data_IF_000219295903
#
_entry.id   IF_000219295903
#
_cell.length_a   1.000
_cell.length_b   1.000
_cell.length_c   1.000
_cell.angle_alpha   90.00
_cell.angle_beta   90.00
_cell.angle_gamma   90.00
#
_symmetry.space_group_name_H-M   'P 1'
#
loop_
_entity.id
_entity.type
_entity.pdbx_description
1 polymer ?
#
# COMPACT_ATOMS: atom_id res chain seq x y z
N UNK A 1 -10.39 -13.15 -1.23
CA UNK A 1 -10.54 -12.66 -2.13
C UNK A 1 -10.36 -13.25 -3.55
N UNK A 2 -11.21 -13.10 -4.57
CA UNK A 2 -10.99 -13.73 -5.77
C UNK A 2 -10.53 -12.71 -6.45
N UNK A 3 -9.11 -13.01 -6.77
CA UNK A 3 -8.19 -12.25 -8.56
C UNK A 3 -8.73 -12.59 -9.48
N UNK A 4 -9.93 -11.93 -10.34
CA UNK A 4 -10.43 -12.79 -11.72
C UNK A 4 -11.74 -12.16 -11.58
N UNK A 5 -12.46 -12.42 -12.37
CA UNK A 5 -13.86 -11.79 -13.57
C UNK A 5 -15.04 -12.19 -12.04
N UNK A 6 -15.11 -12.61 -11.12
CA UNK A 6 -15.90 -13.08 -9.68
C UNK A 6 -15.32 -12.37 -8.97
N UNK A 7 -14.33 -11.13 -8.55
CA UNK A 7 -13.84 -10.20 -8.06
C UNK A 7 -14.89 -9.40 -7.55
N UNK A 8 -14.85 -9.24 -5.90
CA UNK A 8 -15.60 -7.93 -5.23
C UNK A 8 -14.92 -6.80 -5.77
N UNK A 9 -13.87 -6.83 -5.70
CA UNK A 9 -13.17 -5.49 -5.66
C UNK A 9 -13.62 -4.90 -7.20
N UNK A 10 -13.36 -3.57 -6.93
CA UNK A 10 -13.75 -2.66 -8.77
C UNK A 10 -12.63 -2.87 -9.21
N UNK A 11 -12.75 -3.18 -9.95
CA UNK A 11 -11.47 -3.18 -11.28
C UNK A 11 -12.15 -2.44 -12.66
N UNK A 12 -11.33 -2.41 -13.36
CA UNK A 12 -11.47 -1.92 -14.91
C UNK A 12 -10.97 -3.14 -16.05
N UNK A 13 -9.91 -2.32 -16.28
CA UNK A 13 -9.44 -3.92 -17.94
C UNK A 13 -8.76 -5.03 -17.22
N UNK A 14 -9.36 -6.00 -16.68
CA UNK A 14 -8.62 -7.38 -16.33
C UNK A 14 -7.67 -7.71 -17.04
N UNK A 15 -6.55 -8.31 -16.66
CA UNK A 15 -5.93 -8.93 -17.56
C UNK A 15 -5.72 -10.20 -17.40
N UNK A 16 -6.57 -11.36 -18.28
CA UNK A 16 -6.17 -12.61 -17.59
C UNK A 16 -4.59 -13.16 -17.61
N UNK A 17 -4.14 -12.87 -18.36
CA UNK A 17 -2.68 -13.25 -18.48
C UNK A 17 -1.69 -13.15 -17.26
N UNK A 18 -2.27 -12.49 -15.97
CA UNK A 18 -1.44 -12.33 -15.05
C UNK A 18 -1.59 -13.51 -13.75
N UNK A 19 -0.89 -13.63 -13.51
CA UNK A 19 -0.68 -14.84 -12.01
C UNK A 19 -1.93 -14.41 -10.90
N UNK A 20 -2.07 -15.12 -10.44
CA UNK A 20 -3.63 -15.03 -9.07
C UNK A 20 -3.42 -15.75 -8.63
N UNK A 21 -2.32 -16.62 -8.41
CA UNK A 21 -2.00 -17.46 -6.86
C UNK A 21 -0.61 -16.70 -6.26
N UNK A 22 -0.81 -16.74 -4.98
CA UNK A 22 0.51 -16.24 -4.20
C UNK A 22 2.23 -17.12 -4.46
N UNK A 23 1.78 -17.96 -4.94
CA UNK A 23 3.32 -18.85 -5.71
C UNK A 23 3.39 -18.15 -6.91
N UNK A 24 2.32 -18.24 -7.96
CA UNK A 24 3.02 -17.90 -9.61
C UNK A 24 3.24 -16.38 -9.49
N UNK A 25 2.90 -15.52 -8.30
CA UNK A 25 3.43 -14.12 -8.11
C UNK A 25 4.65 -13.89 -7.92
N UNK A 26 4.75 -14.58 -6.49
CA UNK A 26 5.81 -14.74 -5.81
C UNK A 26 7.37 -15.41 -7.14
N UNK A 27 7.24 -16.52 -7.74
CA UNK A 27 7.88 -16.69 -8.48
C UNK A 27 8.23 -15.88 -10.04
N UNK A 28 6.97 -14.97 -10.20
CA UNK A 28 7.42 -13.92 -10.71
C UNK A 28 8.48 -12.86 -10.57
N UNK A 29 8.23 -11.94 -9.62
CA UNK A 29 9.23 -11.81 -8.72
C UNK A 29 10.64 -12.38 -8.46
N UNK A 30 10.47 -13.79 -8.20
CA UNK A 30 11.54 -14.34 -7.96
C UNK A 30 12.84 -13.98 -9.36
N UNK A 31 12.03 -14.35 -10.72
CA UNK A 31 12.41 -14.35 -11.82
C UNK A 31 13.03 -13.32 -12.23
N UNK A 32 12.22 -11.66 -12.32
CA UNK A 32 12.54 -10.63 -12.17
C UNK A 32 13.94 -10.17 -11.75
N UNK A 33 14.23 -10.64 -10.75
CA UNK A 33 14.80 -10.31 -9.71
C UNK A 33 16.47 -11.03 -10.00
N UNK A 34 16.44 -11.84 -11.15
CA UNK A 34 17.52 -12.28 -12.08
C UNK A 34 17.81 -11.43 -12.69
N UNK A 35 16.80 -10.42 -13.42
CA UNK A 35 17.15 -9.61 -14.63
C UNK A 35 17.37 -8.01 -13.99
N UNK A 36 17.27 -8.09 -13.19
CA UNK A 36 17.92 -6.21 -12.28
C UNK A 36 16.88 -6.37 -10.75
N UNK A 37 17.05 -4.80 -10.00
CA UNK A 37 16.42 -4.30 -9.25
C UNK A 37 15.22 -4.43 -9.26
N UNK A 38 14.46 -5.47 -8.49
CA UNK A 38 12.86 -5.48 -8.37
C UNK A 38 11.88 -4.66 -7.03
N UNK A 39 11.62 -3.68 -7.66
CA UNK A 39 10.55 -2.97 -6.45
C UNK A 39 8.99 -3.29 -7.12
N UNK A 40 8.36 -4.19 -5.53
CA UNK A 40 6.77 -4.46 -5.69
C UNK A 40 6.14 -3.76 -4.65
N UNK A 41 4.79 -3.31 -5.41
CA UNK A 41 4.00 -2.91 -3.94
C UNK A 41 2.79 -3.45 -3.83
N UNK A 42 2.17 -4.10 -2.82
CA UNK A 42 1.27 -5.38 -2.61
C UNK A 42 0.72 -3.98 -1.28
N UNK A 43 -0.95 -4.19 -1.28
CA UNK A 43 -1.76 -4.40 -0.26
C UNK A 43 -2.15 -5.55 0.78
N UNK A 44 -1.40 -5.39 2.03
CA UNK A 44 -1.25 -6.86 2.69
C UNK A 44 -2.05 -7.24 3.18
N UNK A 45 -3.36 -7.60 2.86
CA UNK A 45 -4.72 -7.78 3.05
C UNK A 45 -4.78 -8.86 1.82
N UNK A 46 -4.14 -9.06 0.56
CA UNK A 46 -4.56 -9.71 -0.67
C UNK A 46 -3.70 -10.92 0.08
N UNK A 47 -2.73 -10.93 0.55
CA UNK A 47 -1.97 -12.56 0.89
C UNK A 47 -1.68 -12.46 2.41
N UNK A 48 -2.50 -11.54 3.32
CA UNK A 48 -1.78 -11.69 4.69
C UNK A 48 -1.34 -12.90 5.03
N UNK A 49 -1.88 -14.04 4.73
CA UNK A 49 -1.70 -15.09 5.50
C UNK A 49 -0.76 -16.01 5.00
N UNK A 50 -0.91 -16.39 3.78
CA UNK A 50 0.86 -16.69 2.86
C UNK A 50 1.61 -15.95 3.05
N UNK A 51 1.87 -14.45 3.30
CA UNK A 51 2.70 -13.53 3.25
C UNK A 51 3.14 -13.73 4.67
N UNK A 52 2.77 -13.35 5.37
CA UNK A 52 3.26 -13.74 7.19
C UNK A 52 3.75 -14.80 7.74
N UNK A 53 3.45 -16.06 6.63
CA UNK A 53 4.05 -17.40 7.24
C UNK A 53 5.15 -18.13 6.01
N UNK A 54 5.10 -16.83 4.99
CA UNK A 54 6.40 -17.26 4.31
C UNK A 54 8.06 -16.35 4.56
N UNK A 55 8.31 -16.66 5.44
CA UNK A 55 9.77 -16.72 5.87
C UNK A 55 11.10 -16.30 5.26
N UNK A 56 11.26 -17.40 3.97
CA UNK A 56 11.83 -17.36 2.99
C UNK A 56 11.99 -15.88 2.24
N UNK A 57 10.60 -15.83 1.59
CA UNK A 57 10.28 -14.36 1.12
C UNK A 57 10.88 -13.22 1.55
N UNK A 58 10.07 -13.36 3.11
CA UNK A 58 10.48 -12.01 3.55
C UNK A 58 11.60 -11.49 3.52
N UNK A 59 12.42 -12.94 4.23
CA UNK A 59 14.12 -12.16 4.28
C UNK A 59 14.68 -12.34 3.10
N UNK A 60 14.34 -12.77 1.98
CA UNK A 60 14.60 -11.98 0.44
C UNK A 60 14.81 -10.62 0.14
N UNK A 61 13.99 -9.87 1.35
CA UNK A 61 13.61 -8.63 0.64
C UNK A 61 14.16 -7.71 1.79
N UNK A 62 14.19 -6.37 1.27
CA UNK A 62 13.97 -5.04 2.18
C UNK A 62 12.68 -4.70 2.20
N UNK A 63 12.12 -4.58 3.82
CA UNK A 63 10.53 -4.95 3.84
C UNK A 63 10.08 -3.44 4.23
N UNK A 64 9.12 -2.59 3.76
CA UNK A 64 8.93 -0.94 3.47
C UNK A 64 7.56 -0.81 3.93
N UNK A 65 6.84 -0.41 5.39
CA UNK A 65 5.41 -0.29 5.24
C UNK A 65 5.24 1.41 5.31
N UNK A 66 4.04 1.53 4.13
CA UNK A 66 3.52 2.84 4.08
C UNK A 66 2.88 2.86 5.04
N UNK A 67 2.39 3.55 5.95
CA UNK A 67 0.87 3.89 6.60
C UNK A 67 0.60 5.24 6.49
N UNK A 68 -1.16 4.97 6.49
CA UNK A 68 -1.57 6.06 6.33
C UNK A 68 -3.39 6.74 7.51
N UNK A 69 -3.16 7.68 7.73
CA UNK A 69 -4.11 8.03 8.56
C UNK A 69 -5.39 7.72 8.37
N UNK A 70 -6.04 6.35 9.40
CA UNK A 70 -6.88 5.36 9.14
C UNK A 70 -8.35 5.92 8.38
N UNK A 71 -8.78 7.35 9.26
CA UNK A 71 -10.16 8.14 8.53
C UNK A 71 -9.75 7.94 7.23
N UNK A 72 -8.74 9.03 6.64
CA UNK A 72 -8.20 9.18 5.22
C UNK A 72 -7.97 7.93 4.49
N UNK A 73 -7.69 6.85 4.66
CA UNK A 73 -7.89 5.74 3.96
C UNK A 73 -8.89 5.06 3.62
N UNK A 74 -9.68 4.69 5.17
CA UNK A 74 -10.92 4.42 4.98
C UNK A 74 -12.21 5.04 3.98
N UNK A 75 -12.12 6.73 4.22
CA UNK A 75 -13.01 7.65 2.94
C UNK A 75 -12.30 7.15 1.74
N UNK A 76 -11.41 7.39 1.56
CA UNK A 76 -10.72 7.00 0.13
C UNK A 76 -11.14 5.81 -0.47
N UNK A 77 -11.04 4.48 0.44
CA UNK A 77 -11.68 3.33 0.20
C UNK A 77 -13.30 3.34 -0.28
N UNK A 78 -13.71 3.53 0.58
CA UNK A 78 -15.07 3.83 0.02
C UNK A 78 -15.30 4.59 -0.83
N UNK A 79 -14.80 5.09 -1.19
CA UNK A 79 -15.49 6.23 -2.09
C UNK A 79 -15.20 5.32 -3.31
N UNK A 80 -14.62 4.37 -3.83
CA UNK A 80 -14.66 3.88 -4.92
C UNK A 80 -14.99 2.04 -4.48
N UNK A 81 -15.11 1.73 -3.29
CA UNK A 81 -15.69 -0.09 -3.10
C UNK A 81 -16.76 0.87 -1.02
N UNK A 82 -17.58 0.79 -2.06
CA UNK A 82 -18.41 1.09 -0.88
C UNK A 82 -18.97 0.26 0.22
N UNK A 83 -18.96 -1.18 -0.59
CA UNK A 83 -19.26 -2.51 0.21
C UNK A 83 -18.12 -2.99 0.42
N UNK A 84 -17.26 -2.34 0.55
CA UNK A 84 -15.61 -3.09 0.81
C UNK A 84 -16.04 -3.85 2.38
N UNK A 85 -14.99 -4.83 2.66
CA UNK A 85 -15.13 -5.53 4.12
C UNK A 85 -14.01 -4.53 5.00
N UNK A 86 -14.22 -5.16 6.01
CA UNK A 86 -13.26 -4.77 7.39
C UNK A 86 -11.45 -4.71 6.84
N UNK A 87 -11.10 -6.02 6.63
CA UNK A 87 -10.06 -6.64 6.15
C UNK A 87 -9.19 -5.44 4.83
N UNK A 88 -10.06 -4.83 3.66
CA UNK A 88 -9.71 -3.81 2.79
C UNK A 88 -8.88 -2.49 3.32
N UNK A 89 -9.00 -2.13 4.69
CA UNK A 89 -8.28 -1.60 5.00
C UNK A 89 -7.37 -1.68 5.57
N UNK A 90 -6.86 -2.88 5.78
CA UNK A 90 -5.37 -3.05 5.64
C UNK A 90 -4.33 -2.72 6.39
N UNK A 91 -4.72 -2.11 8.29
CA UNK A 91 -3.83 -1.56 8.70
C UNK A 91 -3.19 -2.77 9.84
N UNK A 92 -4.29 -3.93 10.32
CA UNK A 92 -4.77 -4.89 10.52
C UNK A 92 -3.34 -5.94 10.13
N UNK A 93 -3.38 -6.66 9.16
CA UNK A 93 -2.53 -7.26 7.99
C UNK A 93 -1.32 -6.66 7.84
N UNK A 94 -1.03 -5.67 7.82
CA UNK A 94 0.52 -4.54 7.28
C UNK A 94 1.12 -5.14 8.76
N UNK A 95 0.29 -5.04 9.90
CA UNK A 95 0.72 -4.89 11.59
C UNK A 95 1.37 -5.75 11.71
N UNK A 96 0.68 -6.98 11.67
CA UNK A 96 0.64 -8.74 11.01
C UNK A 96 1.71 -9.00 10.42
N UNK A 97 2.34 -8.44 9.52
CA UNK A 97 3.50 -8.63 8.85
C UNK A 97 3.94 -8.23 9.18
N UNK A 98 4.63 -6.59 9.51
CA UNK A 98 5.38 -5.81 10.19
C UNK A 98 5.87 -6.49 11.64
N UNK A 99 5.47 -7.24 11.89
CA UNK A 99 5.89 -8.35 13.24
C UNK A 99 6.00 -9.38 13.24
N UNK A 100 5.55 -10.21 11.63
CA UNK A 100 6.33 -11.43 11.10
C UNK A 100 8.14 -11.01 10.86
N UNK A 101 8.20 -9.71 10.01
CA UNK A 101 9.74 -9.57 9.18
C UNK A 101 10.20 -8.89 10.84
N UNK A 102 9.71 -8.40 11.99
CA UNK A 102 10.76 -7.58 12.77
C UNK A 102 11.22 -8.95 13.80
N UNK A 103 10.72 -10.06 14.40
CA UNK A 103 10.72 -11.33 14.93
C UNK A 103 11.53 -12.23 13.75
N UNK A 104 11.57 -11.85 12.16
CA UNK A 104 12.93 -12.94 11.91
C UNK A 104 13.69 -11.98 11.71
N UNK A 105 14.21 -10.77 11.27
CA UNK A 105 15.01 -10.38 10.89
C UNK A 105 16.07 -9.62 12.37
N UNK A 106 15.10 -9.78 13.70
CA UNK A 106 15.48 -9.10 14.90
C UNK A 106 16.03 -7.49 14.56
N UNK A 107 15.32 -6.53 13.25
CA UNK A 107 15.55 -5.43 13.65
C UNK A 107 13.89 -4.40 12.77
N UNK A 108 13.87 -3.18 13.31
CA UNK A 108 12.60 -2.45 13.13
C UNK A 108 12.44 -2.69 11.80
N UNK A 109 11.47 -3.03 10.67
CA UNK A 109 11.28 -2.63 9.26
C UNK A 109 10.78 -1.00 9.11
N UNK A 110 11.23 -0.65 7.96
CA UNK A 110 11.04 1.05 7.62
C UNK A 110 10.19 1.32 7.44
N UNK A 111 9.53 2.10 8.66
CA UNK A 111 8.58 2.86 8.17
C UNK A 111 7.94 4.32 7.53
N UNK A 112 7.27 4.73 6.77
CA UNK A 112 7.27 5.84 5.73
C UNK A 112 5.49 6.40 6.75
N UNK A 113 5.59 7.30 6.79
CA UNK A 113 3.98 7.68 7.11
C UNK A 113 3.77 8.89 5.87
N UNK A 114 2.71 8.49 5.17
CA UNK A 114 2.04 9.03 3.46
C UNK A 114 2.00 11.06 3.86
N UNK A 115 1.35 10.66 5.53
CA UNK A 115 1.53 12.45 5.52
C UNK A 115 2.38 13.39 5.68
N UNK A 116 3.48 12.53 6.04
CA UNK A 116 5.05 12.73 5.84
C UNK A 116 5.69 12.87 4.80
N UNK A 117 5.47 12.20 3.78
CA UNK A 117 6.37 11.83 2.54
C UNK A 117 5.10 13.08 1.82
N UNK A 118 3.72 13.04 1.29
CA UNK A 118 3.05 14.16 1.01
C UNK A 118 3.42 15.70 1.43
N UNK A 119 3.65 15.85 2.53
CA UNK A 119 4.06 16.83 3.22
C UNK A 119 5.80 17.34 2.62
N UNK A 120 6.67 16.37 2.54
CA UNK A 120 8.30 16.85 2.31
C UNK A 120 8.26 15.35 1.68
N UNK A 121 8.71 15.24 0.41
CA UNK A 121 8.76 14.22 -0.68
C UNK A 121 9.67 13.93 -0.99
N UNK A 122 10.69 15.10 -1.01
CA UNK A 122 11.85 15.22 -1.52
C UNK A 122 12.77 14.76 -0.15
N UNK A 123 12.62 15.22 1.15
CA UNK A 123 13.13 14.38 2.61
C UNK A 123 12.93 12.93 2.51
N UNK A 124 12.01 12.69 2.53
CA UNK A 124 11.38 11.37 2.91
C UNK A 124 12.16 10.42 1.80
N UNK A 125 11.75 10.47 0.62
CA UNK A 125 12.50 9.67 0.00
C UNK A 125 14.26 9.87 -0.23
N UNK A 126 14.66 10.45 0.11
CA UNK A 126 16.05 10.44 0.47
C UNK A 126 16.59 9.81 1.01
N UNK A 127 15.83 10.31 2.62
CA UNK A 127 16.22 9.24 3.42
C UNK A 127 15.81 7.54 3.36
N UNK A 128 14.82 7.52 2.62
CA UNK A 128 14.52 6.08 1.99
C UNK A 128 15.70 5.86 1.59
N UNK A 129 16.10 6.28 0.56
CA UNK A 129 16.91 5.95 -0.52
C UNK A 129 18.63 5.81 0.34
N UNK A 130 19.20 6.39 1.51
CA UNK A 130 20.33 6.39 2.22
C UNK A 130 19.60 4.78 3.42
N UNK A 131 18.69 4.37 3.81
CA UNK A 131 18.50 3.32 4.21
C UNK A 131 18.47 2.19 3.35
N UNK A 132 18.07 2.31 1.76
CA UNK A 132 17.94 1.35 1.19
C UNK A 132 19.32 1.43 0.41
N UNK A 133 20.47 2.36 0.98
CA UNK A 133 21.87 2.59 -0.06
C UNK A 133 22.02 2.47 -1.38
N UNK A 134 21.15 3.08 -1.73
CA UNK A 134 20.57 3.68 -3.65
C UNK A 134 21.07 5.00 -3.35
N UNK A 135 21.45 5.64 -4.65
CA UNK A 135 21.66 6.75 -5.04
C UNK A 135 20.15 7.37 -4.92
N UNK A 136 19.79 8.80 -4.70
CA UNK A 136 18.49 9.62 -4.82
C UNK A 136 18.81 10.17 -6.21
N UNK A 137 17.68 10.08 -6.91
CA UNK A 137 17.38 10.84 -8.07
C UNK A 137 15.96 11.63 -7.89
N UNK A 138 16.48 13.00 -8.09
CA UNK A 138 15.55 13.88 -7.62
C UNK A 138 14.61 13.73 -8.93
N UNK A 139 14.59 13.41 -9.86
CA UNK A 139 14.00 12.95 -10.95
C UNK A 139 12.69 11.81 -10.57
N UNK A 140 12.92 11.17 -9.74
CA UNK A 140 11.84 10.28 -9.43
C UNK A 140 10.74 10.75 -9.13
N UNK A 141 10.78 11.82 -8.47
CA UNK A 141 9.29 12.57 -8.20
C UNK A 141 8.87 13.47 -8.82
N UNK A 142 8.88 13.28 -9.88
CA UNK A 142 8.33 14.31 -11.13
C UNK A 142 8.30 12.66 -12.41
N UNK A 143 6.97 12.90 -12.94
CA UNK A 143 6.50 11.76 -13.75
C UNK A 143 5.34 12.85 -14.96
N UNK A 144 5.35 12.26 -16.11
CA UNK A 144 4.12 12.96 -17.21
C UNK A 144 2.55 12.10 -16.42
N UNK A 145 2.01 13.44 -16.63
CA UNK A 145 0.31 12.59 -16.40
C UNK A 145 0.02 11.33 -17.23
N UNK A 146 0.31 9.96 -17.40
CA UNK A 146 -0.47 9.14 -17.80
C UNK A 146 -1.03 8.24 -16.96
N UNK A 147 -1.93 6.81 -17.64
CA UNK A 147 -1.99 5.23 -17.31
C UNK A 147 -1.07 4.42 -17.37
N UNK A 148 -0.16 3.92 -16.59
CA UNK A 148 0.61 3.11 -16.72
C UNK A 148 -0.03 1.48 -17.22
N UNK A 149 0.45 1.14 -18.36
CA UNK A 149 -0.33 0.05 -18.69
C UNK A 149 -0.51 -0.96 -17.24
N UNK A 150 0.19 -1.32 -16.42
CA UNK A 150 -0.13 -2.34 -15.42
C UNK A 150 -1.42 -1.63 -14.24
N UNK A 151 -1.39 -0.36 -14.42
CA UNK A 151 -2.67 0.27 -13.66
C UNK A 151 -4.13 -0.08 -14.50
N UNK A 152 -3.66 -0.50 -15.83
CA UNK A 152 -5.32 -0.20 -16.24
C UNK A 152 -6.34 -1.72 -15.70
N UNK A 153 -5.74 -2.13 -14.76
CA UNK A 153 -7.10 -3.25 -13.91
C UNK A 153 -7.56 -2.68 -13.27
N UNK A 154 -6.84 -1.56 -12.54
CA UNK A 154 -6.99 -0.83 -11.37
C UNK A 154 -7.46 0.55 -11.46
N UNK A 155 -7.29 1.24 -12.53
CA UNK A 155 -7.15 2.72 -13.19
C UNK A 155 -8.03 3.51 -12.29
N UNK A 156 -9.15 3.00 -11.92
CA UNK A 156 -10.54 3.70 -11.08
C UNK A 156 -10.07 4.30 -9.92
N UNK A 157 -8.53 3.24 -9.35
CA UNK A 157 -7.90 3.73 -8.19
C UNK A 157 -6.88 4.63 -7.86
N UNK A 158 -6.57 4.51 -9.43
CA UNK A 158 -5.54 5.58 -9.54
C UNK A 158 -5.31 7.14 -10.43
N UNK A 159 -6.89 7.16 -11.00
CA UNK A 159 -7.25 8.93 -11.21
C UNK A 159 -6.62 9.77 -11.34
N UNK A 160 -5.97 9.75 -9.67
CA UNK A 160 -5.91 11.58 -9.25
C UNK A 160 -3.96 11.66 -9.21
N UNK A 161 -3.34 9.77 -9.42
CA UNK A 161 -2.39 9.23 -9.47
C UNK A 161 -1.95 9.23 -11.18
N UNK A 162 -2.79 9.53 -11.86
CA UNK A 162 -2.39 9.21 -13.22
C UNK A 162 -2.57 10.93 -14.20
N UNK A 163 -3.49 11.56 -13.14
CA UNK A 163 -3.30 13.29 -13.87
C UNK A 163 -2.58 14.02 -13.20
N UNK A 164 -1.88 13.52 -12.33
CA UNK A 164 -0.66 14.18 -11.30
C UNK A 164 0.55 13.97 -12.02
N UNK A 165 1.80 15.21 -11.75
CA UNK A 165 3.40 15.30 -12.06
C UNK A 165 3.98 14.89 -11.19
N UNK A 166 3.59 15.17 -9.97
CA UNK A 166 4.67 14.94 -8.72
C UNK A 166 3.26 14.04 -7.33
N UNK A 167 3.87 14.02 -5.99
CA UNK A 167 2.62 13.54 -5.04
C UNK A 167 2.38 14.95 -4.83
N UNK A 168 0.95 15.25 -5.00
CA UNK A 168 0.03 15.64 -3.92
C UNK A 168 -0.22 15.39 -2.93
N UNK A 169 -0.17 16.92 -2.09
CA UNK A 169 -0.88 16.29 -0.58
C UNK A 169 -2.80 16.10 -0.58
N UNK A 170 -3.44 15.53 -0.51
CA UNK A 170 -5.03 15.68 -0.51
C UNK A 170 -5.01 16.67 0.19
N UNK A 171 -6.28 17.23 -0.28
CA UNK A 171 -7.17 18.72 0.59
C UNK A 171 -7.63 17.63 1.23
N UNK A 172 -8.18 17.88 2.47
CA UNK A 172 -9.33 17.17 3.54
C UNK A 172 -10.12 18.38 3.60
N UNK A 173 -11.57 17.89 3.07
CA UNK A 173 -13.10 18.24 2.72
C UNK A 173 -13.59 17.82 3.75
N UNK A 174 -14.37 19.03 4.34
CA UNK A 174 -15.51 19.09 5.52
C UNK A 174 -16.52 17.76 4.91
N UNK A 175 -16.82 17.77 3.98
CA UNK A 175 -17.69 16.31 4.10
C UNK A 175 -17.54 15.41 3.69
N UNK A 176 -16.20 15.40 4.10
CA UNK A 176 -16.15 13.87 4.26
C UNK A 176 -15.83 13.41 5.62
N UNK A 177 -15.68 14.32 6.55
CA UNK A 177 -15.65 14.07 7.69
C UNK A 177 -17.18 14.16 8.02
N UNK A 178 -18.25 14.80 7.70
CA UNK A 178 -19.56 14.88 7.88
C UNK A 178 -19.91 13.63 7.30
N UNK A 179 -19.35 12.85 6.41
CA UNK A 179 -19.94 11.61 5.91
C UNK A 179 -19.51 10.12 6.70
N UNK A 180 -18.00 10.52 7.57
CA UNK A 180 -17.37 9.38 8.29
C UNK A 180 -18.20 9.34 9.52
N UNK A 181 -19.00 10.40 10.28
CA UNK A 181 -19.71 10.65 11.35
C UNK A 181 -21.08 10.32 11.00
N UNK A 182 -21.56 9.98 9.68
CA UNK A 182 -23.11 9.27 9.27
C UNK A 182 -22.79 7.84 9.07
N UNK A 183 -21.55 7.23 8.74
CA UNK A 183 -21.72 5.95 8.57
C UNK A 183 -21.22 5.02 9.54
N UNK A 184 -22.12 4.39 10.15
CA UNK A 184 -21.72 4.16 11.78
C UNK A 184 -20.17 2.89 11.19
N UNK A 185 -20.50 1.92 10.16
CA UNK A 185 -19.34 0.71 9.26
C UNK A 185 -18.25 1.71 9.86
N UNK A 186 -17.87 3.18 8.72
CA UNK A 186 -16.98 3.53 8.73
C UNK A 186 -15.99 3.86 10.13
N UNK A 187 -16.92 4.27 10.95
CA UNK A 187 -16.40 4.42 12.75
C UNK A 187 -15.86 3.05 12.88
N UNK A 188 -16.56 2.16 12.69
CA UNK A 188 -16.33 0.34 13.39
C UNK A 188 -14.80 0.40 12.70
N UNK A 189 -14.81 0.72 11.72
CA UNK A 189 -13.32 0.27 10.86
C UNK A 189 -12.50 0.68 11.62
N UNK A 190 -12.41 2.23 11.51
CA UNK A 190 -11.40 3.21 12.24
C UNK A 190 -11.11 2.58 13.53
N UNK A 191 -11.87 2.30 14.34
CA UNK A 191 -11.96 2.20 16.02
C UNK A 191 -11.42 0.67 16.01
N UNK A 192 -10.95 0.10 14.88
CA UNK A 192 -11.08 -1.55 14.66
C UNK A 192 -9.26 -1.38 14.62
N UNK A 193 -9.03 -0.17 13.07
CA UNK A 193 -7.54 -0.33 12.82
C UNK A 193 -6.92 0.96 12.98
N UNK A 194 -7.49 1.48 14.04
CA UNK A 194 -6.29 2.58 14.72
C UNK A 194 -5.33 2.28 15.58
N UNK A 195 -5.86 1.11 16.50
CA UNK A 195 -4.73 0.66 17.37
C UNK A 195 -3.31 -0.07 16.79
N UNK A 196 -3.54 -0.52 15.37
CA UNK A 196 -2.05 -1.21 14.60
C UNK A 196 -1.41 -0.09 14.14
N UNK A 197 -2.36 0.93 13.45
CA UNK A 197 -1.60 1.99 13.04
C UNK A 197 -1.02 3.27 13.78
N UNK A 198 -1.66 3.35 15.39
CA UNK A 198 -0.72 3.91 15.77
C UNK A 198 0.70 3.48 16.24
N UNK A 199 0.44 1.79 16.24
CA UNK A 199 1.59 0.92 17.22
C UNK A 199 3.11 0.99 15.35
N UNK A 200 2.59 0.98 14.46
CA UNK A 200 2.96 1.33 13.37
C UNK A 200 3.94 2.53 13.13
N UNK A 201 2.96 3.81 13.62
CA UNK A 201 3.54 4.98 13.28
C UNK A 201 4.38 5.71 14.28
N UNK A 202 4.39 4.89 15.50
CA UNK A 202 5.49 4.83 16.62
C UNK A 202 7.09 5.03 15.88
N UNK A 203 7.24 4.03 14.87
CA UNK A 203 8.56 3.45 14.27
C UNK A 203 8.97 4.17 13.38
N UNK A 204 8.11 5.87 12.84
CA UNK A 204 8.25 6.50 11.80
C UNK A 204 9.13 7.13 11.42
N UNK A 205 10.07 7.10 10.33
CA UNK A 205 11.51 7.86 10.28
C UNK A 205 11.77 8.88 9.55
#
# INVERSE_FOLDING_TARGET
>A
MAFGPESTIPSDEWDEQLPRTYQDIKDTLLDARQRGHVFHKDMCYHCEDELKNDAQFLLQHTNIFLIREPIDSILSHHSIFPDMPLEAIGHKAMYEVFCAVTKLTGAVPYVINADDLANNPEHVIRKLCDYLNIEFFSESLSWQPECPQQWKTWRNWHVAAEQSAHIIKPIEKEADMAHFNQVPKLRAFYDFHRPYYERMNAFRQ
#
